data_IF_684087423982
#
_entry.id   IF_684087423982
#
_cell.length_a   1.000
_cell.length_b   1.000
_cell.length_c   1.000
_cell.angle_alpha   90.00
_cell.angle_beta   90.00
_cell.angle_gamma   90.00
#
_symmetry.space_group_name_H-M   'P 1'
#
loop_
_entity.id
_entity.type
_entity.pdbx_description
1 polymer ?
#
# COMPACT_ATOMS: atom_id res chain seq x y z
N UNK A 1 -2.24 -19.15 -13.83
CA UNK A 1 -1.79 -18.76 -15.33
C UNK A 1 -0.80 -18.10 -16.05
N UNK A 2 0.62 -19.10 -15.88
CA UNK A 2 1.85 -18.56 -16.32
C UNK A 2 2.62 -17.24 -15.21
N UNK A 3 3.37 -17.97 -14.24
CA UNK A 3 4.48 -17.52 -13.87
C UNK A 3 5.98 -17.25 -14.38
N UNK A 4 6.18 -16.31 -14.68
CA UNK A 4 6.93 -15.85 -16.12
C UNK A 4 8.10 -15.31 -15.53
N UNK A 5 9.16 -16.71 -14.51
CA UNK A 5 10.30 -16.40 -14.43
C UNK A 5 11.32 -15.78 -15.36
N UNK A 6 11.19 -14.51 -15.79
CA UNK A 6 12.20 -13.63 -16.62
C UNK A 6 13.79 -13.84 -15.59
N UNK A 7 14.32 -13.85 -15.93
CA UNK A 7 16.19 -13.91 -15.24
C UNK A 7 16.21 -12.45 -14.48
N UNK A 8 16.02 -12.07 -13.24
CA UNK A 8 15.78 -11.27 -12.54
C UNK A 8 17.32 -10.55 -11.84
N UNK A 9 17.77 -9.75 -13.00
CA UNK A 9 18.59 -8.49 -12.72
C UNK A 9 17.99 -7.72 -11.45
N UNK A 10 18.50 -8.22 -10.38
CA UNK A 10 17.52 -7.30 -8.93
C UNK A 10 17.05 -5.91 -9.66
N UNK A 11 16.15 -5.40 -9.60
CA UNK A 11 15.51 -4.26 -9.37
C UNK A 11 15.33 -3.50 -8.72
N UNK A 12 16.27 -2.63 -8.56
CA UNK A 12 16.76 -1.39 -7.78
C UNK A 12 15.05 -0.55 -6.86
N UNK A 13 14.87 0.11 -6.19
CA UNK A 13 13.84 0.47 -5.23
C UNK A 13 13.60 2.10 -6.15
N UNK A 14 14.77 2.38 -6.48
CA UNK A 14 14.43 3.49 -7.65
C UNK A 14 14.04 3.32 -8.85
N UNK A 15 14.48 2.09 -9.43
CA UNK A 15 14.23 2.07 -10.65
C UNK A 15 12.03 1.50 -10.40
N UNK A 16 11.85 0.90 -9.33
CA UNK A 16 10.41 0.44 -9.12
C UNK A 16 9.98 1.42 -8.79
N UNK A 17 9.81 3.20 -8.52
CA UNK A 17 9.66 3.77 -8.74
C UNK A 17 9.08 4.71 -9.49
N UNK A 18 10.03 4.28 -10.19
CA UNK A 18 9.92 5.22 -12.16
C UNK A 18 8.28 4.40 -12.69
N UNK A 19 8.39 3.16 -12.36
CA UNK A 19 7.44 2.53 -13.07
C UNK A 19 6.16 2.75 -13.06
N UNK A 20 5.14 2.81 -13.94
CA UNK A 20 4.09 3.41 -13.86
C UNK A 20 3.12 2.63 -13.05
N UNK A 21 2.26 3.30 -12.59
CA UNK A 21 1.20 2.98 -11.38
C UNK A 21 0.06 1.95 -12.02
N UNK A 22 0.00 0.54 -11.07
CA UNK A 22 -0.65 -0.32 -11.68
C UNK A 22 -2.09 -0.48 -11.12
N UNK A 23 -3.09 -1.21 -11.38
CA UNK A 23 -4.05 -1.73 -10.78
C UNK A 23 -4.62 -2.97 -10.80
N UNK A 24 -4.80 -3.74 -9.76
CA UNK A 24 -4.07 -3.58 -8.49
C UNK A 24 -2.73 -3.65 -8.67
N UNK A 25 -2.33 -2.51 -7.29
CA UNK A 25 -1.18 -1.94 -7.00
C UNK A 25 -0.07 -3.38 -7.06
N UNK A 26 1.29 -2.79 -7.58
CA UNK A 26 2.13 -3.51 -7.38
C UNK A 26 3.01 -2.80 -5.90
N UNK A 27 3.31 -3.76 -5.57
CA UNK A 27 4.47 -3.73 -4.34
C UNK A 27 5.85 -3.93 -4.06
N UNK A 28 6.83 -3.18 -3.57
CA UNK A 28 8.40 -3.83 -4.03
C UNK A 28 8.66 -4.09 -2.21
N UNK A 29 9.20 -5.69 -2.63
CA UNK A 29 10.09 -6.11 -1.26
C UNK A 29 11.02 -6.44 -1.69
N UNK A 30 12.20 -6.32 -1.15
CA UNK A 30 13.75 -7.13 -1.20
C UNK A 30 14.10 -7.79 -2.38
N UNK A 31 13.88 -6.60 -3.47
CA UNK A 31 14.39 -7.08 -4.74
C UNK A 31 13.31 -7.14 -6.06
N UNK A 32 12.12 -7.59 -5.45
CA UNK A 32 11.06 -7.79 -5.91
C UNK A 32 9.47 -7.60 -6.42
N UNK A 33 9.17 -7.13 -7.10
CA UNK A 33 7.51 -7.05 -7.84
C UNK A 33 6.67 -7.75 -7.36
N UNK A 34 5.73 -7.44 -6.13
CA UNK A 34 4.18 -8.14 -5.98
C UNK A 34 3.20 -7.36 -6.38
N UNK A 35 2.56 -8.38 -7.26
CA UNK A 35 0.94 -7.37 -7.43
C UNK A 35 -0.38 -7.77 -6.25
N UNK A 36 -0.92 -6.91 -6.01
CA UNK A 36 -1.83 -7.21 -5.25
C UNK A 36 -3.00 -7.76 -5.33
N UNK A 37 -3.63 -8.82 -4.93
CA UNK A 37 -4.84 -9.51 -5.30
C UNK A 37 -5.85 -8.05 -6.07
N UNK A 38 -7.47 -8.27 -6.76
CA UNK A 38 -8.25 -7.56 -6.92
C UNK A 38 -9.04 -7.57 -5.45
N UNK A 39 -9.49 -6.12 -5.50
CA UNK A 39 -10.14 -6.62 -4.29
C UNK A 39 -11.42 -6.87 -4.15
N UNK A 40 -12.22 -7.69 -3.06
CA UNK A 40 -13.31 -8.14 -3.20
C UNK A 40 -14.28 -7.32 -2.35
N UNK A 41 -15.88 -7.36 -2.51
CA UNK A 41 -16.72 -6.91 -1.84
C UNK A 41 -16.94 -6.71 -0.47
N UNK A 42 -16.15 -8.00 0.65
CA UNK A 42 -16.14 -8.39 1.53
C UNK A 42 -14.80 -8.10 1.85
N UNK A 43 -13.20 -7.74 1.74
CA UNK A 43 -12.74 -6.96 1.32
C UNK A 43 -12.97 -5.63 1.81
N UNK A 44 -13.71 -4.81 0.93
CA UNK A 44 -14.19 -3.37 0.41
C UNK A 44 -14.69 -2.95 1.61
N UNK A 45 -15.62 -3.66 2.33
CA UNK A 45 -16.60 -3.65 3.70
C UNK A 45 -15.55 -3.00 4.45
N UNK A 46 -14.45 -4.50 4.94
CA UNK A 46 -13.72 -3.95 6.26
C UNK A 46 -13.37 -2.71 6.16
N UNK A 47 -12.34 -2.66 4.89
CA UNK A 47 -11.44 -1.80 4.68
C UNK A 47 -12.03 -0.09 4.80
N UNK A 48 -13.08 -0.13 4.27
CA UNK A 48 -14.10 1.35 4.12
C UNK A 48 -14.53 1.44 5.98
N UNK A 49 -15.01 0.24 6.72
CA UNK A 49 -15.48 0.33 7.70
C UNK A 49 -14.45 0.72 8.86
N UNK A 50 -13.33 0.03 8.72
CA UNK A 50 -12.41 -0.10 9.84
C UNK A 50 -11.78 1.58 9.66
N UNK A 51 -11.15 1.87 8.59
CA UNK A 51 -10.62 3.02 8.34
C UNK A 51 -11.43 4.54 8.56
N UNK A 52 -13.07 3.79 8.02
CA UNK A 52 -13.72 5.62 8.38
C UNK A 52 -13.96 4.96 10.25
N UNK A 53 -13.68 4.21 10.75
CA UNK A 53 -14.34 4.09 12.42
C UNK A 53 -12.93 4.61 13.13
N UNK A 54 -12.37 4.34 12.51
CA UNK A 54 -10.35 4.90 13.02
C UNK A 54 -10.30 6.32 13.14
N UNK A 55 -10.74 6.63 11.67
CA UNK A 55 -10.92 8.74 11.74
C UNK A 55 -12.27 8.95 12.64
N UNK A 56 -13.01 8.24 12.67
CA UNK A 56 -14.02 8.66 13.54
C UNK A 56 -13.71 9.13 14.84
N UNK A 57 -12.77 8.67 15.45
CA UNK A 57 -12.15 8.60 16.57
C UNK A 57 -11.05 9.57 16.83
N UNK A 58 -9.92 9.82 15.68
CA UNK A 58 -8.84 10.33 15.83
C UNK A 58 -9.16 11.53 15.13
N UNK A 59 -9.47 11.60 13.64
CA UNK A 59 -9.64 13.29 13.23
C UNK A 59 -10.07 14.48 14.02
N UNK A 60 -10.84 14.25 15.34
CA UNK A 60 -11.45 15.79 15.59
C UNK A 60 -10.42 16.18 16.41
N UNK A 61 -9.63 15.20 17.06
CA UNK A 61 -8.93 15.88 18.40
C UNK A 61 -7.50 15.68 17.37
N UNK A 62 -7.07 15.57 16.00
CA UNK A 62 -5.98 15.60 14.75
C UNK A 62 -4.81 14.84 15.77
N UNK A 63 -5.03 13.51 16.76
CA UNK A 63 -4.37 12.38 16.81
C UNK A 63 -3.45 12.02 15.87
N UNK A 64 -4.71 11.14 14.97
CA UNK A 64 -4.05 10.25 13.71
C UNK A 64 -4.98 10.31 12.44
N UNK A 65 -4.82 10.18 11.34
CA UNK A 65 -5.43 9.65 10.33
C UNK A 65 -5.19 8.19 9.63
N UNK A 66 -6.22 7.89 9.17
CA UNK A 66 -6.40 6.61 8.72
C UNK A 66 -6.14 6.71 7.31
N UNK A 67 -5.61 6.30 6.61
CA UNK A 67 -5.52 6.50 4.65
C UNK A 67 -5.29 4.90 3.93
N UNK A 68 -6.45 5.12 3.15
CA UNK A 68 -7.03 3.45 2.23
C UNK A 68 -5.57 3.48 0.97
N UNK A 69 -5.24 2.75 0.69
CA UNK A 69 -4.38 2.22 -0.45
C UNK A 69 -3.22 3.42 -0.77
N UNK A 70 -2.97 3.99 0.31
CA UNK A 70 -1.70 4.74 0.48
C UNK A 70 0.17 4.41 0.55
N UNK A 71 0.63 4.68 -1.21
CA UNK A 71 1.68 3.72 -0.89
C UNK A 71 3.01 4.23 0.13
N UNK A 72 3.64 3.56 0.57
CA UNK A 72 4.34 3.32 1.96
C UNK A 72 6.02 3.48 1.55
N UNK A 73 6.67 4.05 0.83
CA UNK A 73 8.07 3.64 1.06
C UNK A 73 8.88 3.62 2.34
N UNK A 74 9.78 3.20 2.84
CA UNK A 74 10.78 2.65 3.94
C UNK A 74 11.78 1.51 3.83
N UNK A 75 12.70 1.67 4.37
CA UNK A 75 13.35 0.47 5.00
C UNK A 75 13.89 -0.16 3.83
N UNK A 76 14.15 0.55 2.20
CA UNK A 76 14.12 -0.50 0.97
C UNK A 76 13.17 -0.88 0.38
N UNK A 77 11.39 -0.43 1.10
CA UNK A 77 10.53 -1.37 0.44
C UNK A 77 9.55 -0.49 -0.30
N UNK A 78 8.48 -0.36 -0.79
CA UNK A 78 7.59 0.19 -1.24
C UNK A 78 6.48 -0.51 -1.71
N UNK A 79 5.16 -0.33 -0.18
CA UNK A 79 4.24 -1.33 0.31
C UNK A 79 2.59 -0.13 0.14
N UNK A 80 1.65 -0.91 -0.43
CA UNK A 80 0.18 -0.10 -0.43
C UNK A 80 -0.59 -0.80 0.44
N UNK A 81 -0.11 -0.79 1.95
CA UNK A 81 -1.30 -1.13 2.89
C UNK A 81 -2.52 -1.17 2.70
N UNK A 82 -3.64 -1.70 2.84
CA UNK A 82 -4.62 -1.38 2.29
C UNK A 82 -5.21 -0.09 3.37
N UNK A 83 -4.79 -0.32 5.12
CA UNK A 83 -5.28 1.03 5.45
C UNK A 83 -3.51 1.51 6.29
N UNK A 84 -2.84 2.30 6.40
CA UNK A 84 -2.22 3.22 6.79
C UNK A 84 -2.46 4.14 7.81
N UNK A 85 -2.37 4.18 8.94
CA UNK A 85 -2.73 4.97 10.01
C UNK A 85 -1.53 6.06 10.70
N UNK A 86 -1.30 7.44 10.41
CA UNK A 86 -0.61 8.10 11.17
C UNK A 86 -0.73 8.77 11.83
N UNK A 87 -0.03 9.38 12.84
CA UNK A 87 -0.12 10.45 13.93
C UNK A 87 -0.62 11.70 13.19
N UNK A 88 -1.15 12.34 13.44
CA UNK A 88 -0.90 13.83 12.50
C UNK A 88 0.05 14.63 12.40
N UNK A 89 0.63 14.90 12.78
CA UNK A 89 2.45 15.32 13.22
C UNK A 89 3.25 14.79 12.32
N UNK A 90 3.10 13.15 11.27
CA UNK A 90 3.51 12.59 10.57
C UNK A 90 3.29 12.38 9.01
N UNK A 91 2.05 13.30 8.75
CA UNK A 91 1.74 13.29 7.32
C UNK A 91 1.93 15.11 6.73
#
# INVERSE_FOLDING_TARGET
MVLSTQSVSTLSLEEFLELPATKPYCEYIDGQIFQKPMSQGKHSIIQTELSSNINQVSKSEKSALALTELRCTFGGRSLVPDIAVFEWSRI
#
